data_IF_984390289509
#
_entry.id   IF_984390289509
#
_cell.length_a   1.000
_cell.length_b   1.000
_cell.length_c   1.000
_cell.angle_alpha   90.00
_cell.angle_beta   90.00
_cell.angle_gamma   90.00
#
_symmetry.space_group_name_H-M   'P 1'
#
loop_
_entity.id
_entity.type
_entity.pdbx_description
1 polymer ?
#
# COMPACT_ATOMS: atom_id res chain seq x y z
N UNK A 1 -28.32 13.94 -72.56
CA UNK A 1 -26.99 13.23 -71.56
C UNK A 1 -27.76 13.36 -70.18
N UNK A 2 -27.91 12.17 -69.26
CA UNK A 2 -28.72 11.88 -68.48
C UNK A 2 -28.31 12.21 -67.43
N UNK A 3 -28.92 11.86 -66.51
CA UNK A 3 -29.10 12.32 -65.06
C UNK A 3 -29.92 11.44 -64.11
N UNK A 4 -28.14 10.96 -63.18
CA UNK A 4 -28.54 10.69 -62.03
C UNK A 4 -27.73 9.59 -61.13
N UNK A 5 -27.41 9.56 -60.19
CA UNK A 5 -27.61 9.25 -59.12
C UNK A 5 -26.52 7.42 -59.18
N UNK A 6 -25.18 6.86 -58.30
CA UNK A 6 -24.81 7.15 -57.27
C UNK A 6 -23.34 6.86 -56.64
N UNK A 7 -22.78 8.09 -56.01
CA UNK A 7 -21.64 7.79 -56.04
C UNK A 7 -21.77 7.34 -53.72
N UNK A 8 -21.68 6.22 -53.98
CA UNK A 8 -21.75 4.77 -52.52
C UNK A 8 -21.04 6.07 -51.99
N UNK A 9 -21.10 6.22 -51.02
CA UNK A 9 -20.95 5.95 -49.21
C UNK A 9 -19.23 5.50 -49.58
N UNK A 10 -18.21 5.90 -49.08
CA UNK A 10 -17.78 6.24 -47.34
C UNK A 10 -16.93 7.40 -47.64
N UNK A 11 -17.47 8.68 -46.96
CA UNK A 11 -16.29 9.47 -46.83
C UNK A 11 -15.25 8.84 -45.25
N UNK A 12 -13.92 7.97 -45.35
CA UNK A 12 -13.26 7.92 -44.69
C UNK A 12 -13.33 8.76 -43.81
N UNK A 13 -14.11 9.62 -42.66
CA UNK A 13 -13.79 10.12 -42.20
C UNK A 13 -12.71 9.97 -41.21
N UNK A 14 -11.49 10.44 -41.20
CA UNK A 14 -10.34 10.39 -40.94
C UNK A 14 -10.68 10.48 -39.25
N UNK A 15 -10.62 9.13 -38.39
CA UNK A 15 -11.48 9.10 -36.89
C UNK A 15 -10.32 9.89 -36.60
N UNK A 16 -10.34 11.44 -35.60
CA UNK A 16 -9.26 12.02 -35.27
C UNK A 16 -8.34 10.85 -34.13
N UNK A 17 -7.30 11.44 -34.12
CA UNK A 17 -6.52 9.59 -33.85
C UNK A 17 -6.24 9.93 -32.26
N UNK A 18 -7.33 10.80 -31.79
CA UNK A 18 -7.80 10.75 -30.13
C UNK A 18 -9.13 10.43 -30.12
N UNK A 19 -9.50 9.98 -31.02
CA UNK A 19 -11.04 9.51 -30.99
C UNK A 19 -10.65 7.48 -31.00
N UNK A 20 -9.50 7.62 -31.86
CA UNK A 20 -9.54 6.30 -32.30
C UNK A 20 -8.39 5.78 -31.17
N UNK A 21 -8.02 6.13 -30.22
CA UNK A 21 -7.51 6.17 -28.80
C UNK A 21 -8.67 5.87 -27.85
N UNK A 22 -9.55 6.56 -27.78
CA UNK A 22 -10.68 6.69 -26.96
C UNK A 22 -11.42 5.70 -26.46
N UNK A 23 -11.41 4.96 -28.26
CA UNK A 23 -12.32 4.01 -28.13
C UNK A 23 -11.61 2.61 -28.11
N UNK A 24 -10.47 2.31 -28.07
CA UNK A 24 -9.46 1.39 -27.84
C UNK A 24 -9.53 1.25 -26.42
N UNK A 25 -10.06 2.05 -25.11
CA UNK A 25 -10.33 2.37 -23.84
C UNK A 25 -11.29 2.14 -23.44
N UNK A 26 -12.38 1.76 -24.56
CA UNK A 26 -13.63 1.76 -23.63
C UNK A 26 -14.02 -0.33 -24.40
N UNK A 27 -13.20 -1.03 -25.27
CA UNK A 27 -13.15 -2.22 -25.69
C UNK A 27 -12.39 -3.58 -24.95
N UNK A 28 -11.83 -2.58 -23.56
CA UNK A 28 -11.43 -3.75 -22.47
C UNK A 28 -12.59 -4.53 -22.27
N UNK A 29 -12.91 -5.50 -22.34
CA UNK A 29 -13.98 -6.41 -21.37
C UNK A 29 -13.20 -6.44 -19.72
N UNK A 30 -13.40 -5.18 -19.00
CA UNK A 30 -12.36 -5.47 -18.03
C UNK A 30 -12.33 -4.01 -17.30
N UNK A 31 -12.58 -2.93 -17.82
CA UNK A 31 -12.17 -1.78 -16.65
C UNK A 31 -13.53 -0.82 -16.95
N UNK A 32 -14.86 -1.21 -16.38
CA UNK A 32 -15.32 0.10 -16.00
C UNK A 32 -16.55 -0.70 -15.25
N UNK A 33 -15.87 -0.62 -13.63
CA UNK A 33 -17.08 -0.37 -13.06
C UNK A 33 -15.99 1.05 -11.83
N UNK A 34 -15.57 2.31 -11.97
CA UNK A 34 -16.01 2.31 -11.10
C UNK A 34 -16.98 2.70 -10.15
N UNK A 35 -16.90 1.40 -9.45
CA UNK A 35 -17.53 1.53 -7.89
C UNK A 35 -15.97 2.07 -7.33
N UNK A 36 -16.48 2.85 -6.44
CA UNK A 36 -16.06 3.08 -5.54
C UNK A 36 -16.12 1.51 -4.84
N UNK A 37 -15.02 0.83 -4.80
CA UNK A 37 -14.45 -0.65 -4.73
C UNK A 37 -14.04 -0.02 -3.23
N UNK A 38 -15.02 -0.34 -2.32
CA UNK A 38 -14.88 -0.45 -0.48
C UNK A 38 -13.38 -0.70 -0.79
N UNK A 39 -12.88 0.17 0.22
CA UNK A 39 -11.79 0.59 0.93
C UNK A 39 -11.86 -1.43 1.60
N UNK A 40 -10.86 -1.82 0.32
CA UNK A 40 -10.86 -3.09 0.76
C UNK A 40 -10.28 -3.80 2.52
N UNK A 41 -11.62 -3.03 3.19
CA UNK A 41 -11.10 -3.21 4.85
C UNK A 41 -10.53 -5.09 4.56
N UNK A 42 -9.59 -5.25 4.40
CA UNK A 42 -8.53 -5.98 4.97
C UNK A 42 -8.40 -5.61 6.45
N UNK A 43 -9.55 -6.04 7.00
CA UNK A 43 -9.56 -6.26 8.57
C UNK A 43 -8.73 -7.34 8.27
N UNK A 44 -7.54 -7.22 8.24
CA UNK A 44 -6.33 -7.65 8.87
C UNK A 44 -6.61 -8.01 10.31
N UNK A 45 -7.36 -9.55 10.93
CA UNK A 45 -7.63 -9.43 12.64
C UNK A 45 -6.16 -8.73 13.05
N UNK A 46 -5.82 -8.08 12.99
CA UNK A 46 -4.65 -7.80 13.86
C UNK A 46 -4.15 -8.68 14.95
N UNK A 47 -2.94 -9.33 14.98
CA UNK A 47 -2.66 -10.20 15.95
C UNK A 47 -2.53 -9.68 17.03
N UNK A 48 -2.90 -10.50 18.23
CA UNK A 48 -3.47 -9.68 19.75
C UNK A 48 -1.40 -9.08 20.02
N UNK A 49 -0.49 -9.61 19.46
CA UNK A 49 0.72 -9.32 19.75
C UNK A 49 1.00 -7.90 19.46
N UNK A 50 0.26 -7.57 17.90
CA UNK A 50 0.45 -5.82 17.65
C UNK A 50 -0.57 -5.32 18.81
N UNK A 51 -1.54 -5.71 18.82
CA UNK A 51 -2.07 -4.82 20.05
C UNK A 51 -1.54 -4.45 21.07
N UNK A 52 -0.65 -5.93 22.02
CA UNK A 52 0.18 -5.81 22.68
C UNK A 52 1.65 -4.58 22.21
N UNK A 53 1.70 -4.54 21.57
CA UNK A 53 3.16 -3.21 20.62
C UNK A 53 2.75 -2.50 20.89
N UNK A 54 1.88 -1.97 20.45
CA UNK A 54 0.99 -0.49 20.21
C UNK A 54 1.00 -0.06 21.46
N UNK A 55 0.27 -1.39 22.37
CA UNK A 55 -0.26 -0.39 23.94
C UNK A 55 1.02 -0.19 24.45
N UNK A 56 2.55 -1.60 24.66
CA UNK A 56 3.81 -0.66 24.68
C UNK A 56 4.08 0.40 24.51
N UNK A 57 3.86 0.92 22.92
CA UNK A 57 4.93 1.55 22.39
C UNK A 57 4.23 3.34 22.96
N UNK A 58 2.68 3.15 23.16
CA UNK A 58 2.25 4.73 23.68
C UNK A 58 2.16 4.91 25.02
N UNK A 59 2.37 3.61 25.99
CA UNK A 59 2.87 3.61 27.16
C UNK A 59 4.26 3.71 27.44
N UNK A 60 4.76 3.54 27.07
CA UNK A 60 6.35 3.68 26.79
C UNK A 60 7.45 2.72 27.54
N UNK A 61 6.21 1.37 27.79
CA UNK A 61 6.60 0.26 28.62
C UNK A 61 7.82 -0.63 27.79
N UNK A 62 9.44 0.04 28.00
CA UNK A 62 10.38 -0.69 27.15
C UNK A 62 10.35 -2.33 27.57
N UNK A 63 10.44 -2.85 28.76
CA UNK A 63 10.68 -4.55 28.95
C UNK A 63 9.65 -5.45 28.13
N UNK A 64 7.76 -4.62 28.25
CA UNK A 64 6.76 -5.07 28.06
C UNK A 64 7.44 -5.26 26.02
N UNK A 65 7.97 -4.22 25.92
CA UNK A 65 8.54 -3.98 24.38
C UNK A 65 9.06 -4.95 23.82
N UNK A 66 10.21 -5.46 24.58
CA UNK A 66 11.59 -6.01 24.31
C UNK A 66 10.91 -7.29 24.43
N UNK A 67 10.01 -8.09 25.28
CA UNK A 67 9.74 -9.37 24.99
C UNK A 67 8.91 -9.45 23.89
N UNK A 68 8.22 -8.70 23.51
CA UNK A 68 7.12 -8.96 22.37
C UNK A 68 8.43 -8.83 21.11
N UNK A 69 9.65 -8.48 20.87
CA UNK A 69 10.62 -8.64 19.92
C UNK A 69 10.82 -9.57 19.33
N UNK A 70 10.54 -10.67 20.13
CA UNK A 70 10.38 -11.97 19.46
C UNK A 70 9.60 -12.16 18.49
N UNK A 71 8.47 -11.36 18.57
CA UNK A 71 7.42 -11.40 17.27
C UNK A 71 7.43 -10.67 15.84
N UNK A 72 8.60 -10.97 15.36
CA UNK A 72 9.18 -10.00 14.39
C UNK A 72 7.98 -9.71 13.41
N UNK A 73 6.59 -10.41 12.85
CA UNK A 73 5.89 -10.53 11.97
C UNK A 73 4.69 -9.56 12.94
N UNK A 74 4.66 -9.08 13.85
CA UNK A 74 3.84 -8.30 14.68
C UNK A 74 4.29 -6.77 14.18
N UNK A 75 5.43 -6.84 14.53
CA UNK A 75 5.89 -5.24 13.84
C UNK A 75 5.76 -4.63 12.51
N UNK A 76 5.57 -5.60 11.54
CA UNK A 76 5.14 -5.66 10.30
C UNK A 76 3.48 -5.25 9.56
N UNK A 77 2.98 -5.55 10.58
CA UNK A 77 1.51 -5.59 10.44
C UNK A 77 1.44 -3.62 10.48
N UNK A 78 0.29 -3.34 9.69
CA UNK A 78 -0.35 -2.02 9.74
C UNK A 78 -1.48 -1.70 10.47
N UNK A 79 -1.66 -0.53 10.72
CA UNK A 79 -3.08 0.04 10.84
C UNK A 79 -3.44 0.42 9.72
N UNK A 80 -5.36 0.87 9.95
CA UNK A 80 -6.18 1.30 9.09
C UNK A 80 -5.54 2.36 8.45
N UNK A 81 -5.11 3.08 8.98
CA UNK A 81 -4.10 4.31 7.98
C UNK A 81 -2.59 3.68 7.46
N UNK A 82 -2.51 2.38 7.51
CA UNK A 82 -1.49 2.18 6.73
C UNK A 82 -0.29 2.23 7.39
N UNK A 83 -0.28 2.44 9.18
CA UNK A 83 1.02 2.83 9.74
C UNK A 83 1.53 1.85 10.65
N UNK A 84 2.88 1.13 10.17
CA UNK A 84 3.62 0.40 11.09
C UNK A 84 3.74 1.21 12.86
N UNK A 85 3.68 -0.25 13.49
CA UNK A 85 4.64 0.14 14.73
C UNK A 85 5.63 1.01 14.68
N UNK A 86 6.77 0.74 13.91
CA UNK A 86 7.69 2.06 13.73
C UNK A 86 7.08 3.85 13.71
N UNK A 87 5.91 3.60 12.96
CA UNK A 87 5.80 4.77 12.77
C UNK A 87 4.86 5.50 14.27
N UNK A 88 4.44 4.73 14.38
CA UNK A 88 3.71 4.69 16.41
C UNK A 88 5.11 5.28 17.20
N UNK A 89 6.24 4.61 16.77
CA UNK A 89 6.96 4.91 18.01
C UNK A 89 8.20 5.85 17.61
N UNK A 90 8.01 6.57 16.26
CA UNK A 90 8.74 7.30 15.76
C UNK A 90 8.32 8.99 16.64
N UNK A 91 6.76 9.05 16.79
CA UNK A 91 6.55 9.95 16.61
C UNK A 91 6.51 10.14 18.79
N UNK A 92 6.92 9.25 19.10
CA UNK A 92 6.96 9.24 20.85
C UNK A 92 8.25 9.78 20.91
N UNK A 93 8.70 10.37 22.25
CA UNK A 93 9.56 11.28 22.91
C UNK A 93 10.66 10.56 23.28
N UNK A 94 10.56 9.06 23.03
CA UNK A 94 11.29 8.27 24.23
C UNK A 94 12.13 7.60 22.93
N UNK A 95 12.99 7.64 22.93
CA UNK A 95 14.49 6.97 21.73
C UNK A 95 14.55 5.44 21.88
N UNK A 96 14.16 5.28 22.96
CA UNK A 96 14.35 3.49 24.08
C UNK A 96 13.55 3.13 23.09
N UNK A 97 12.13 3.38 22.87
CA UNK A 97 10.86 2.76 22.03
C UNK A 97 11.27 2.65 20.74
N UNK A 98 11.71 3.75 19.80
CA UNK A 98 12.38 3.89 18.59
C UNK A 98 12.94 3.11 18.10
N UNK A 99 13.89 2.37 18.86
CA UNK A 99 15.23 2.17 18.92
C UNK A 99 14.75 0.67 18.92
N UNK A 100 13.94 0.16 20.06
CA UNK A 100 13.86 -1.53 20.33
C UNK A 100 12.84 -1.71 19.00
N UNK A 101 11.49 -1.19 18.70
CA UNK A 101 10.70 -1.73 17.44
C UNK A 101 11.83 -1.50 16.10
N UNK A 102 12.27 -0.72 15.85
CA UNK A 102 13.43 -0.45 14.76
C UNK A 102 14.41 -1.95 14.43
N UNK A 103 14.77 -2.14 15.50
CA UNK A 103 15.50 -3.77 15.57
C UNK A 103 14.59 -4.48 15.36
N UNK A 104 13.36 -4.70 16.56
CA UNK A 104 12.14 -5.74 16.06
C UNK A 104 11.95 -5.73 14.81
N UNK A 105 12.00 -4.66 13.93
CA UNK A 105 11.81 -4.99 12.45
C UNK A 105 12.30 -5.48 11.57
N UNK A 106 13.73 -5.09 12.35
CA UNK A 106 14.71 -5.52 10.99
C UNK A 106 15.80 -6.16 12.00
N UNK A 107 16.13 -7.59 12.69
CA UNK A 107 16.75 -7.93 13.54
C UNK A 107 17.97 -8.23 12.54
N UNK A 108 18.28 -8.43 11.59
CA UNK A 108 19.44 -9.17 10.59
C UNK A 108 20.10 -7.51 10.55
N UNK A 109 19.92 -6.21 9.74
CA UNK A 109 20.43 -5.64 9.66
C UNK A 109 21.40 -4.74 10.42
N UNK A 110 21.69 -4.67 11.58
CA UNK A 110 21.90 -4.26 12.91
C UNK A 110 23.28 -5.23 12.95
N UNK A 111 23.38 -6.38 12.57
CA UNK A 111 24.24 -7.24 12.75
C UNK A 111 25.52 -6.97 12.13
N UNK A 112 25.08 -6.06 10.83
CA UNK A 112 26.34 -6.01 9.94
C UNK A 112 27.35 -4.99 9.96
N UNK A 113 27.42 -3.99 11.05
CA UNK A 113 28.08 -3.00 11.36
C UNK A 113 29.36 -3.01 11.97
N UNK A 114 29.70 -4.44 12.98
CA UNK A 114 30.71 -5.03 13.76
C UNK A 114 31.72 -5.82 12.91
N UNK A 115 31.85 -5.83 11.23
CA UNK A 115 32.81 -6.62 10.70
C UNK A 115 33.86 -5.16 10.79
N UNK A 116 34.45 -5.20 11.77
CA UNK A 116 35.64 -4.11 11.43
C UNK A 116 36.77 -5.32 11.69
N UNK A 117 37.76 -5.37 11.03
CA UNK A 117 39.12 -6.51 11.07
C UNK A 117 39.46 -6.43 9.18
#
# INVERSE_FOLDING_TARGET
YDTTKMHDEEAEDDIPMQLVIQQSLHDIPGSKTLATAKSDSFCFTRSPDYRKIITAIRTGEEESLLTLTRNGSAFQEVDSQGWLPLHEAAVQPNKNILEITLKASHPTIWQQTNLKG
#
